data_IF_007782403503
#
_entry.id   IF_007782403503
#
_cell.length_a   1.000
_cell.length_b   1.000
_cell.length_c   1.000
_cell.angle_alpha   90.00
_cell.angle_beta   90.00
_cell.angle_gamma   90.00
#
_symmetry.space_group_name_H-M   'P 1'
#
loop_
_entity.id
_entity.type
_entity.pdbx_description
1 polymer ?
#
# COMPACT_ATOMS: atom_id res chain seq x y z
N UNK A 1 9.47 -64.05 2.80
CA UNK A 1 9.02 -62.18 3.88
C UNK A 1 9.85 -61.66 3.06
N UNK A 2 8.95 -60.62 2.00
CA UNK A 2 9.98 -59.51 1.68
C UNK A 2 9.13 -57.71 2.43
N UNK A 3 10.70 -57.29 2.91
CA UNK A 3 10.60 -55.78 3.38
C UNK A 3 10.58 -55.13 2.55
N UNK A 4 9.21 -54.60 2.19
CA UNK A 4 8.95 -52.90 1.21
C UNK A 4 9.59 -51.95 1.72
N UNK A 5 10.65 -51.31 1.43
CA UNK A 5 11.42 -50.16 1.59
C UNK A 5 10.69 -48.82 1.48
N UNK A 6 10.36 -48.46 2.15
CA UNK A 6 9.27 -47.32 2.42
C UNK A 6 10.09 -46.04 2.20
N UNK A 7 9.79 -45.52 0.38
CA UNK A 7 10.23 -44.12 0.04
C UNK A 7 9.79 -43.18 0.83
N UNK A 8 10.15 -42.84 2.00
CA UNK A 8 10.37 -41.81 2.71
C UNK A 8 10.73 -40.07 1.85
N UNK A 9 10.00 -40.17 0.72
CA UNK A 9 10.17 -38.48 0.08
C UNK A 9 10.33 -37.61 1.03
N UNK A 10 11.20 -37.05 1.38
CA UNK A 10 11.87 -35.60 2.19
C UNK A 10 11.05 -34.48 1.29
N UNK A 11 9.84 -34.17 1.88
CA UNK A 11 9.74 -32.83 1.58
C UNK A 11 10.27 -31.88 1.84
N UNK A 12 11.29 -31.45 1.23
CA UNK A 12 11.52 -30.22 1.40
C UNK A 12 11.39 -29.25 2.25
N UNK A 13 11.16 -28.47 3.08
CA UNK A 13 10.38 -27.21 3.82
C UNK A 13 10.24 -26.46 2.70
N UNK A 14 8.87 -26.81 1.54
CA UNK A 14 8.84 -25.75 1.01
C UNK A 14 8.20 -23.90 1.07
N UNK A 15 8.91 -23.01 1.75
CA UNK A 15 9.18 -21.82 1.73
C UNK A 15 7.81 -21.56 1.41
N UNK A 16 6.88 -20.58 2.42
CA UNK A 16 5.58 -20.45 1.87
C UNK A 16 5.89 -18.71 1.05
N UNK A 17 6.71 -18.19 1.60
CA UNK A 17 7.25 -16.87 1.42
C UNK A 17 8.68 -16.68 0.35
N UNK A 18 8.95 -15.86 -0.69
CA UNK A 18 10.21 -15.94 -0.97
C UNK A 18 10.11 -14.42 -0.93
N UNK A 19 11.62 -13.61 -0.63
CA UNK A 19 11.19 -11.99 -0.42
C UNK A 19 12.85 -11.54 -0.87
N UNK A 20 12.81 -10.93 -1.91
CA UNK A 20 14.14 -10.42 -2.40
C UNK A 20 13.93 -8.88 -3.06
N UNK A 21 15.46 -8.36 -1.94
CA UNK A 21 15.69 -6.95 -1.90
C UNK A 21 16.69 -6.52 -3.42
N UNK A 22 15.50 -5.62 -3.88
CA UNK A 22 16.64 -5.00 -5.17
C UNK A 22 17.42 -3.77 -4.41
N UNK A 23 17.93 -3.38 -3.81
CA UNK A 23 18.70 -2.19 -3.30
C UNK A 23 19.37 -1.36 -4.55
N UNK A 24 18.63 -0.27 -4.61
CA UNK A 24 18.99 1.07 -5.90
C UNK A 24 19.35 1.82 -5.47
N UNK A 25 19.89 2.47 -3.69
CA UNK A 25 20.01 3.45 -3.32
C UNK A 25 20.53 3.04 -2.05
N UNK A 26 21.72 2.93 -1.89
CA UNK A 26 22.64 3.14 -0.67
C UNK A 26 23.52 4.28 -0.41
N UNK A 27 23.13 5.23 0.11
CA UNK A 27 24.57 6.55 0.78
C UNK A 27 24.23 7.11 2.02
N UNK A 28 24.78 7.60 2.30
CA UNK A 28 24.98 8.48 3.71
C UNK A 28 23.47 9.37 3.27
N UNK A 29 23.09 10.01 4.74
CA UNK A 29 21.36 10.26 5.14
C UNK A 29 22.44 12.06 5.63
N UNK A 30 21.45 12.98 5.71
CA UNK A 30 21.84 14.39 6.18
C UNK A 30 23.47 14.71 5.23
N UNK A 31 23.65 14.65 4.90
CA UNK A 31 25.26 14.92 4.18
C UNK A 31 26.51 14.70 5.42
N UNK A 32 26.00 13.57 6.07
CA UNK A 32 26.44 13.00 7.22
C UNK A 32 26.58 13.93 8.71
N UNK A 33 25.44 14.52 8.31
CA UNK A 33 25.35 14.95 10.03
C UNK A 33 25.23 13.58 11.10
N UNK A 34 25.85 14.09 12.74
CA UNK A 34 26.16 13.15 13.47
C UNK A 34 24.80 13.87 14.48
N UNK A 35 24.00 12.17 14.85
CA UNK A 35 22.95 12.78 15.57
C UNK A 35 23.10 11.69 17.20
N UNK A 36 23.44 12.72 17.58
CA UNK A 36 24.52 12.54 19.17
C UNK A 36 24.94 11.21 19.28
N UNK A 37 24.41 10.36 20.03
CA UNK A 37 25.52 9.48 20.63
C UNK A 37 25.37 8.07 19.14
N UNK A 38 23.91 8.02 18.96
CA UNK A 38 24.09 7.32 17.51
C UNK A 38 24.51 7.43 16.53
N UNK A 39 25.07 8.68 16.01
CA UNK A 39 26.09 8.63 14.93
C UNK A 39 25.75 9.35 13.59
N UNK A 40 25.90 9.23 12.56
CA UNK A 40 25.50 9.06 11.20
C UNK A 40 24.40 8.21 11.35
N UNK A 41 23.60 8.36 10.19
CA UNK A 41 22.74 7.33 9.44
C UNK A 41 22.91 6.94 7.89
N UNK A 42 22.54 6.06 7.63
CA UNK A 42 22.51 5.41 6.40
C UNK A 42 21.10 5.53 5.74
N UNK A 43 20.73 6.12 4.03
CA UNK A 43 19.70 6.08 3.80
C UNK A 43 19.26 4.34 2.74
N UNK A 44 18.87 3.62 2.25
CA UNK A 44 18.96 2.49 1.70
C UNK A 44 17.27 2.25 1.04
N UNK A 45 17.42 2.70 -0.46
CA UNK A 45 16.10 2.61 -0.82
C UNK A 45 15.77 1.94 -2.30
N UNK A 46 15.56 0.99 -2.79
CA UNK A 46 14.77 0.09 -3.68
C UNK A 46 13.33 -0.35 -3.84
N UNK A 47 13.08 -2.37 -4.35
CA UNK A 47 12.22 -2.73 -4.47
C UNK A 47 12.62 -3.68 -3.45
N UNK A 48 11.19 -4.38 -3.02
CA UNK A 48 11.52 -5.18 -2.66
C UNK A 48 10.09 -6.46 -3.39
N UNK A 49 10.35 -7.42 -3.76
CA UNK A 49 9.62 -8.45 -4.50
C UNK A 49 9.35 -9.74 -4.07
N UNK A 50 8.22 -9.97 -3.55
CA UNK A 50 7.45 -10.93 -2.85
C UNK A 50 7.19 -11.98 -3.44
N UNK A 51 6.97 -13.46 -3.43
CA UNK A 51 6.76 -14.70 -3.64
C UNK A 51 5.57 -15.72 -2.98
N UNK A 52 4.58 -15.63 -2.99
CA UNK A 52 3.97 -16.07 -1.97
C UNK A 52 3.08 -17.81 -2.43
N UNK A 53 3.21 -18.57 -1.47
CA UNK A 53 2.07 -19.92 -2.25
C UNK A 53 0.26 -19.73 -2.07
N UNK A 54 -0.57 -19.56 -2.96
CA UNK A 54 -1.59 -18.87 -2.68
C UNK A 54 -2.45 -20.32 -2.06
N UNK A 55 -2.10 -20.93 -1.74
CA UNK A 55 -2.35 -22.45 -1.12
C UNK A 55 -2.15 -22.55 0.02
N UNK A 56 -1.34 -21.97 0.71
CA UNK A 56 -0.77 -21.99 2.03
C UNK A 56 -1.62 -21.57 3.51
N UNK A 57 -1.84 -21.97 3.95
CA UNK A 57 -3.00 -21.51 5.48
C UNK A 57 -2.50 -19.98 5.88
N UNK A 58 -1.57 -19.38 5.74
CA UNK A 58 -0.62 -18.42 6.07
C UNK A 58 -1.37 -17.39 5.09
N UNK A 59 -1.97 -17.48 3.96
CA UNK A 59 -2.52 -16.30 2.64
C UNK A 59 -4.08 -16.73 2.38
N UNK A 60 -4.95 -17.49 3.11
CA UNK A 60 -6.03 -18.17 2.71
C UNK A 60 -6.91 -16.46 3.43
N UNK A 61 -6.81 -15.78 4.24
CA UNK A 61 -8.11 -14.89 4.20
C UNK A 61 -7.59 -13.34 3.23
N UNK A 62 -6.18 -14.23 2.02
CA UNK A 62 -6.04 -12.38 0.60
C UNK A 62 -7.75 -13.02 -0.48
N UNK A 63 -8.42 -12.15 0.25
CA UNK A 63 -9.27 -11.90 -0.96
C UNK A 63 -8.99 -12.30 -2.71
N UNK A 64 -9.03 -13.17 -3.74
CA UNK A 64 -9.06 -13.03 -4.70
C UNK A 64 -7.22 -13.47 -5.23
N UNK A 65 -6.45 -14.15 -3.97
CA UNK A 65 -5.81 -14.71 -4.42
C UNK A 65 -5.31 -15.86 -4.91
N UNK A 66 -5.77 -17.18 -4.78
CA UNK A 66 -6.16 -18.16 -5.88
C UNK A 66 -6.46 -18.14 -7.13
N UNK A 67 -7.01 -16.84 -7.51
CA UNK A 67 -6.88 -15.86 -9.00
C UNK A 67 -6.38 -15.25 -9.53
N UNK A 68 -5.46 -15.11 -8.84
CA UNK A 68 -3.99 -14.30 -9.16
C UNK A 68 -2.98 -15.32 -10.22
N UNK A 69 -2.39 -14.68 -11.13
CA UNK A 69 -1.26 -15.42 -11.93
C UNK A 69 -0.20 -15.68 -10.97
N UNK A 70 -0.11 -16.96 -11.61
CA UNK A 70 0.91 -17.92 -10.70
C UNK A 70 2.59 -17.79 -11.78
N UNK A 71 3.76 -17.78 -10.98
CA UNK A 71 5.02 -18.32 -11.29
C UNK A 71 5.20 -19.57 -12.04
N UNK A 72 6.15 -19.92 -12.71
CA UNK A 72 7.13 -21.18 -13.23
C UNK A 72 6.89 -21.77 -12.00
N UNK A 73 7.05 -21.75 -10.85
CA UNK A 73 7.09 -22.67 -9.24
C UNK A 73 5.44 -22.31 -8.72
N UNK A 74 4.20 -21.58 -8.85
CA UNK A 74 3.12 -22.18 -8.57
C UNK A 74 3.10 -20.94 -7.63
N UNK A 75 4.16 -19.82 -7.51
CA UNK A 75 3.97 -18.74 -6.42
C UNK A 75 3.02 -17.47 -7.73
N UNK A 76 2.16 -16.67 -6.42
CA UNK A 76 1.42 -15.66 -6.75
C UNK A 76 3.01 -14.16 -6.42
N UNK A 77 2.90 -13.45 -7.53
CA UNK A 77 4.48 -12.61 -7.15
C UNK A 77 3.48 -11.04 -7.25
N UNK A 78 4.43 -9.98 -5.99
CA UNK A 78 3.61 -9.04 -6.53
C UNK A 78 5.32 -8.10 -5.70
N UNK A 79 5.64 -6.82 -5.72
CA UNK A 79 6.67 -6.16 -5.42
C UNK A 79 6.07 -4.50 -4.91
N UNK A 80 7.04 -4.13 -4.52
CA UNK A 80 6.60 -2.55 -3.33
C UNK A 80 8.20 -2.09 -3.57
N UNK A 81 8.06 -0.33 -3.26
CA UNK A 81 8.54 0.11 -3.04
C UNK A 81 9.19 0.10 -1.39
N UNK A 82 10.24 0.09 -1.38
CA UNK A 82 10.66 0.43 0.33
C UNK A 82 11.71 1.60 0.24
N UNK A 83 11.86 2.11 1.78
CA UNK A 83 12.98 3.40 2.10
C UNK A 83 13.15 2.73 3.27
N UNK A 84 14.44 3.04 3.96
CA UNK A 84 15.05 2.73 5.36
C UNK A 84 16.35 3.65 5.86
N UNK A 85 15.93 4.15 6.86
CA UNK A 85 16.92 5.40 7.63
C UNK A 85 17.27 4.34 8.59
N UNK A 86 18.41 4.50 8.77
CA UNK A 86 19.47 3.44 10.01
C UNK A 86 20.48 3.77 10.24
N UNK A 87 20.98 3.44 11.90
CA UNK A 87 22.17 4.41 12.09
C UNK A 87 23.49 3.48 10.97
N UNK A 88 24.32 4.24 10.61
CA UNK A 88 25.01 3.77 9.63
C UNK A 88 26.02 2.41 10.63
N UNK A 89 26.36 2.85 11.91
CA UNK A 89 26.45 1.46 12.80
C UNK A 89 25.52 1.08 13.95
N UNK A 90 24.46 -0.11 13.28
CA UNK A 90 23.42 -0.29 14.16
C UNK A 90 23.83 -0.80 15.55
N UNK A 91 25.09 -0.86 15.75
CA UNK A 91 25.64 -1.28 17.75
C UNK A 91 24.87 -0.14 18.18
N UNK A 92 24.93 1.34 17.69
CA UNK A 92 24.87 2.92 18.19
C UNK A 92 23.60 3.03 17.97
N UNK A 93 22.30 2.14 17.44
CA UNK A 93 21.40 2.28 17.74
C UNK A 93 20.61 1.70 18.64
N UNK A 94 19.23 2.20 18.94
CA UNK A 94 18.41 1.13 19.97
C UNK A 94 17.59 0.12 19.66
N UNK A 95 18.37 -0.49 18.43
CA UNK A 95 17.81 -1.70 17.96
C UNK A 95 15.95 -2.12 17.76
N UNK A 96 15.58 -0.72 17.86
CA UNK A 96 14.27 -0.70 17.78
C UNK A 96 13.79 -0.54 16.26
N UNK A 97 13.15 -1.15 15.39
CA UNK A 97 12.48 -0.99 14.11
C UNK A 97 11.24 0.18 14.48
N UNK A 98 10.97 1.23 13.98
CA UNK A 98 9.46 2.09 13.42
C UNK A 98 9.37 1.97 12.12
N UNK A 99 8.40 1.24 11.95
CA UNK A 99 7.61 1.46 10.61
C UNK A 99 6.63 2.08 10.85
N UNK A 100 6.43 3.25 9.71
CA UNK A 100 5.21 4.45 9.21
C UNK A 100 4.90 3.88 7.73
N UNK A 101 3.79 3.56 8.26
CA UNK A 101 2.86 3.31 7.11
C UNK A 101 2.18 4.48 6.56
N UNK A 102 2.80 4.59 4.99
CA UNK A 102 2.34 5.44 4.33
C UNK A 102 1.12 5.80 3.86
N UNK A 103 1.08 7.09 4.10
CA UNK A 103 -0.54 7.80 3.75
C UNK A 103 -0.52 8.29 1.98
N UNK A 104 -0.97 7.29 1.59
CA UNK A 104 -1.47 7.22 0.47
C UNK A 104 0.31 7.22 -0.33
N UNK A 105 0.86 6.86 -0.16
CA UNK A 105 1.93 6.82 -0.81
C UNK A 105 3.25 8.04 0.02
N UNK A 106 2.63 8.49 0.31
CA UNK A 106 3.64 9.78 1.36
C UNK A 106 4.07 9.33 2.38
N UNK A 107 5.33 9.73 2.77
CA UNK A 107 6.12 9.39 3.95
C UNK A 107 5.78 10.75 4.83
N UNK A 108 5.51 10.18 6.23
CA UNK A 108 4.83 11.46 7.32
C UNK A 108 5.63 11.26 8.50
N UNK A 109 6.55 10.26 8.73
CA UNK A 109 6.87 10.21 10.17
C UNK A 109 7.74 11.02 10.37
N UNK A 110 8.71 11.69 10.01
CA UNK A 110 10.12 12.70 10.39
C UNK A 110 9.44 13.86 10.29
N UNK A 111 8.27 14.20 9.41
CA UNK A 111 7.30 15.27 9.78
C UNK A 111 6.75 15.59 10.99
N UNK A 112 5.94 14.71 11.57
CA UNK A 112 5.42 14.54 12.72
C UNK A 112 6.35 14.39 13.96
N UNK A 113 7.02 13.77 13.88
CA UNK A 113 8.28 13.24 14.92
C UNK A 113 9.69 14.01 14.94
N UNK A 114 9.67 14.84 14.05
CA UNK A 114 11.23 15.52 13.87
C UNK A 114 11.01 17.11 13.30
N UNK A 115 9.75 17.56 13.53
CA UNK A 115 9.58 18.61 12.67
C UNK A 115 9.98 19.25 11.32
N UNK A 116 10.50 18.00 10.80
CA UNK A 116 11.00 18.43 9.71
C UNK A 116 10.24 17.92 7.85
N UNK A 117 11.05 19.23 7.01
CA UNK A 117 10.37 19.25 5.58
C UNK A 117 9.57 18.12 5.19
N UNK A 118 8.17 18.33 4.74
CA UNK A 118 7.67 16.59 3.93
C UNK A 118 8.64 16.65 2.56
N UNK A 119 8.86 15.30 2.75
CA UNK A 119 10.07 14.72 1.41
C UNK A 119 9.21 13.21 1.77
N UNK A 120 9.03 12.62 0.23
CA UNK A 120 8.67 11.12 -0.13
C UNK A 120 10.09 10.27 -0.37
N UNK A 121 11.39 10.90 -0.47
CA UNK A 121 12.71 10.58 -0.49
C UNK A 121 13.22 11.59 0.03
N UNK A 122 13.45 11.47 1.61
CA UNK A 122 14.05 12.19 2.44
C UNK A 122 15.63 11.81 2.76
N UNK A 123 16.44 13.09 2.47
CA UNK A 123 18.10 12.81 2.12
C UNK A 123 18.99 14.11 2.74
N UNK A 124 18.26 14.98 2.78
CA UNK A 124 19.06 16.64 3.17
C UNK A 124 18.70 16.56 4.51
N UNK A 125 19.95 17.01 5.41
CA UNK A 125 19.30 17.66 6.75
C UNK A 125 18.16 18.34 7.29
N UNK A 126 17.38 19.19 6.28
CA UNK A 126 16.27 19.47 6.41
C UNK A 126 15.21 18.16 6.35
N UNK A 127 15.25 17.44 5.84
CA UNK A 127 14.48 16.69 5.84
C UNK A 127 14.68 15.52 6.91
N UNK A 128 15.37 15.13 7.97
CA UNK A 128 15.85 14.96 9.35
C UNK A 128 15.20 15.56 10.19
N UNK A 129 15.19 17.13 10.42
CA UNK A 129 14.05 18.66 10.81
C UNK A 129 15.13 18.17 12.23
N UNK A 130 14.67 18.03 13.27
CA UNK A 130 15.25 18.35 14.61
C UNK A 130 16.00 17.21 15.02
N UNK A 131 15.95 15.93 14.29
CA UNK A 131 16.86 14.73 14.61
C UNK A 131 16.30 13.88 15.84
N UNK A 132 15.02 14.03 16.12
CA UNK A 132 14.71 13.32 17.61
C UNK A 132 14.48 11.69 17.60
N UNK A 133 14.15 11.15 16.30
CA UNK A 133 14.20 10.07 16.09
C UNK A 133 15.38 9.05 15.57
N UNK A 134 16.38 10.08 15.55
CA UNK A 134 17.59 9.46 15.32
C UNK A 134 18.34 9.36 16.18
N UNK A 135 18.55 10.57 16.77
CA UNK A 135 19.27 10.57 18.46
C UNK A 135 18.96 9.76 18.99
N UNK A 136 17.53 9.32 18.96
CA UNK A 136 17.27 7.59 19.79
C UNK A 136 17.03 6.53 19.23
N UNK A 137 18.32 6.64 18.14
CA UNK A 137 19.12 5.18 18.00
C UNK A 137 17.56 4.54 16.84
N UNK A 138 16.49 5.03 16.78
CA UNK A 138 15.60 4.10 16.00
C UNK A 138 15.86 4.28 14.30
N UNK A 139 15.69 2.61 13.89
CA UNK A 139 16.07 2.28 12.34
C UNK A 139 14.40 2.43 11.64
N UNK A 140 14.35 3.02 10.98
CA UNK A 140 13.01 3.70 10.50
C UNK A 140 12.69 3.12 8.65
N UNK A 141 11.77 2.64 8.83
CA UNK A 141 11.33 1.75 7.84
C UNK A 141 10.07 1.93 7.13
N UNK A 142 10.00 2.31 5.79
CA UNK A 142 8.89 2.19 4.94
C UNK A 142 8.81 1.69 3.64
N UNK A 143 7.81 0.94 3.91
CA UNK A 143 7.39 0.78 2.11
C UNK A 143 5.74 0.66 1.43
N UNK A 144 5.66 0.64 0.31
CA UNK A 144 4.28 0.75 0.14
C UNK A 144 3.71 -0.19 0.34
N UNK A 145 2.05 -0.24 0.31
CA UNK A 145 1.23 -1.38 1.23
C UNK A 145 -0.03 -1.22 0.17
N UNK A 146 -0.81 -0.39 -0.47
CA UNK A 146 -1.55 -0.28 -1.35
C UNK A 146 -1.29 0.19 -3.11
N UNK A 147 -1.96 -0.78 -3.60
CA UNK A 147 -1.54 -1.01 -5.39
C UNK A 147 -2.46 -0.07 -6.20
N UNK A 148 -2.95 0.75 -5.61
CA UNK A 148 -4.06 2.21 -6.33
C UNK A 148 -3.38 3.45 -6.22
N UNK A 149 -2.01 3.51 -5.61
CA UNK A 149 -1.18 4.43 -6.04
C UNK A 149 -0.50 4.61 -7.15
N UNK A 150 -0.77 5.54 -8.35
CA UNK A 150 -0.11 6.83 -8.72
C UNK A 150 1.60 6.69 -8.67
N UNK A 151 2.46 6.46 -9.76
CA UNK A 151 3.86 6.89 -9.43
C UNK A 151 3.53 8.42 -9.94
N UNK A 152 4.86 8.75 -8.88
CA UNK A 152 5.44 10.39 -8.97
C UNK A 152 5.95 11.13 -7.30
N UNK A 153 6.02 11.56 -7.72
CA UNK A 153 6.80 12.83 -6.24
C UNK A 153 7.32 11.63 -5.33
N UNK A 154 8.01 10.59 -5.81
CA UNK A 154 8.52 9.99 -4.84
C UNK A 154 7.86 9.35 -3.58
N UNK A 155 6.50 9.10 -4.64
CA UNK A 155 5.17 7.99 -3.62
C UNK A 155 5.85 6.87 -3.30
N UNK A 156 5.78 5.96 -2.58
CA UNK A 156 5.60 4.62 -2.25
C UNK A 156 4.56 4.18 -2.91
N UNK A 157 5.00 3.06 -4.08
CA UNK A 157 4.06 2.26 -4.46
C UNK A 157 3.99 0.89 -4.40
N UNK A 158 2.82 0.09 -4.47
CA UNK A 158 2.52 -1.46 -4.67
C UNK A 158 2.51 -1.89 -6.14
N UNK A 159 3.33 -3.06 -6.57
CA UNK A 159 2.46 -3.57 -7.83
C UNK A 159 1.76 -4.72 -7.48
N UNK A 160 0.44 -4.78 -7.85
CA UNK A 160 0.04 -6.42 -7.66
C UNK A 160 -0.68 -6.96 -8.91
N UNK A 161 -0.94 -7.79 -8.55
CA UNK A 161 -1.68 -8.70 -9.87
C UNK A 161 -2.89 -8.02 -9.50
N UNK A 162 -3.27 -8.61 -10.83
CA UNK A 162 -4.72 -8.81 -11.61
C UNK A 162 -5.23 -10.20 -11.00
N UNK A 163 -6.36 -10.34 -10.60
CA UNK A 163 -6.81 -11.58 -10.61
C UNK A 163 -8.29 -11.96 -11.72
N UNK A 164 -7.93 -13.16 -12.34
CA UNK A 164 -8.81 -13.54 -12.94
C UNK A 164 -9.42 -14.94 -12.76
N UNK A 165 -10.70 -14.95 -13.69
CA UNK A 165 -11.73 -16.25 -13.17
C UNK A 165 -11.30 -17.32 -14.75
N UNK A 166 -10.62 -18.53 -14.53
CA UNK A 166 -10.29 -19.24 -15.75
C UNK A 166 -9.46 -18.70 -16.59
N UNK A 167 -9.04 -17.56 -16.80
CA UNK A 167 -7.93 -16.74 -17.83
C UNK A 167 -8.79 -15.65 -17.82
N UNK A 168 -10.06 -15.75 -17.40
CA UNK A 168 -10.63 -14.39 -18.08
C UNK A 168 -11.07 -13.18 -17.45
N UNK A 169 -11.28 -12.19 -17.66
CA UNK A 169 -11.60 -10.92 -16.96
C UNK A 169 -12.34 -11.27 -15.95
N UNK A 170 -11.96 -10.38 -14.53
CA UNK A 170 -13.34 -10.46 -13.49
C UNK A 170 -13.38 -9.28 -13.82
N UNK A 171 -14.93 -8.83 -13.96
CA UNK A 171 -15.64 -7.70 -13.37
C UNK A 171 -16.77 -7.69 -12.42
N UNK A 172 -17.31 -6.55 -12.03
CA UNK A 172 -18.08 -6.02 -11.15
C UNK A 172 -18.69 -4.69 -10.59
N UNK A 173 -19.55 -4.34 -9.99
CA UNK A 173 -20.35 -3.32 -9.70
C UNK A 173 -19.44 -2.26 -8.97
N UNK A 174 -18.95 -1.36 -9.06
CA UNK A 174 -18.07 -0.45 -8.41
C UNK A 174 -18.71 0.89 -8.38
N UNK A 175 -18.40 1.53 -7.12
CA UNK A 175 -19.00 2.98 -6.74
C UNK A 175 -17.77 4.05 -6.45
N UNK A 176 -17.57 5.39 -7.72
CA UNK A 176 -17.11 6.43 -7.31
C UNK A 176 -17.91 7.50 -6.94
N UNK A 177 -17.13 8.48 -5.90
CA UNK A 177 -17.87 9.74 -5.20
C UNK A 177 -16.98 10.48 -5.41
N UNK A 178 -17.65 12.00 -5.65
CA UNK A 178 -16.83 13.01 -6.55
C UNK A 178 -17.48 13.75 -5.37
N UNK A 179 -16.59 15.22 -4.77
CA UNK A 179 -17.04 15.97 -4.00
C UNK A 179 -15.87 17.21 -4.43
N UNK A 180 -16.24 17.97 -5.35
CA UNK A 180 -15.39 19.18 -5.61
C UNK A 180 -15.42 20.60 -4.68
N UNK A 181 -14.33 21.45 -4.40
CA UNK A 181 -14.58 22.09 -3.48
C UNK A 181 -14.39 23.58 -4.43
N UNK A 182 -14.18 23.36 -5.80
CA UNK A 182 -13.81 24.95 -6.72
C UNK A 182 -15.17 24.64 -7.82
N UNK A 183 -15.47 25.67 -8.36
CA UNK A 183 -15.89 26.13 -9.72
C UNK A 183 -15.25 25.23 -10.83
N UNK A 184 -15.96 25.31 -12.14
CA UNK A 184 -15.28 25.09 -13.04
C UNK A 184 -14.62 24.08 -12.98
N UNK A 185 -14.72 22.72 -12.28
CA UNK A 185 -14.62 21.33 -12.48
C UNK A 185 -15.79 20.75 -13.37
N UNK A 186 -14.92 19.89 -15.04
CA UNK A 186 -15.80 19.38 -16.07
C UNK A 186 -15.41 17.77 -15.77
N UNK A 187 -14.23 17.59 -15.04
CA UNK A 187 -13.66 16.40 -15.37
C UNK A 187 -13.13 16.11 -14.55
N UNK A 188 -13.54 14.31 -13.65
CA UNK A 188 -13.40 13.94 -12.24
C UNK A 188 -12.40 12.87 -12.41
N UNK A 189 -11.13 12.10 -12.41
CA UNK A 189 -11.00 10.88 -12.74
C UNK A 189 -11.70 10.03 -11.49
N UNK A 190 -11.51 8.45 -11.54
CA UNK A 190 -13.27 7.90 -11.19
C UNK A 190 -12.16 7.35 -9.73
N UNK A 191 -11.16 8.02 -9.54
CA UNK A 191 -10.81 7.36 -8.06
C UNK A 191 -11.00 9.10 -7.27
N UNK A 192 -11.61 10.12 -7.75
CA UNK A 192 -11.76 10.66 -7.33
C UNK A 192 -10.47 12.06 -6.69
N UNK A 193 -9.19 11.59 -7.03
CA UNK A 193 -8.12 12.64 -6.90
C UNK A 193 -6.86 12.13 -7.98
N UNK A 194 -6.07 13.35 -7.81
CA UNK A 194 -4.91 12.90 -8.75
C UNK A 194 -3.76 12.09 -8.76
N UNK A 195 -3.72 11.38 -6.88
CA UNK A 195 -3.09 10.75 -7.15
C UNK A 195 -2.89 9.09 -6.96
N UNK A 196 -4.54 8.70 -6.61
CA UNK A 196 -4.69 7.44 -7.01
C UNK A 196 -4.77 6.60 -8.24
N UNK A 197 -5.21 5.74 -8.42
CA UNK A 197 -6.13 4.77 -9.80
C UNK A 197 -7.46 4.17 -9.34
N UNK A 198 -8.44 4.34 -10.30
CA UNK A 198 -9.69 3.50 -10.24
C UNK A 198 -9.10 2.10 -10.80
N UNK A 199 -10.46 1.31 -10.73
CA UNK A 199 -10.51 0.30 -11.85
C UNK A 199 -11.13 0.74 -13.10
N UNK A 200 -10.76 0.37 -14.62
CA UNK A 200 -11.49 0.72 -15.62
C UNK A 200 -13.17 0.08 -15.73
N UNK A 201 -14.08 1.31 -16.45
CA UNK A 201 -14.50 0.46 -16.61
C UNK A 201 -15.27 -0.24 -18.00
N UNK A 202 -15.77 -0.87 -17.67
CA UNK A 202 -16.08 -2.33 -18.94
C UNK A 202 -16.83 -1.79 -20.13
N UNK A 203 -17.35 -0.85 -19.82
CA UNK A 203 -18.14 0.43 -21.20
C UNK A 203 -18.33 1.26 -20.76
N UNK A 204 -17.95 2.02 -21.97
CA UNK A 204 -18.08 4.13 -21.80
C UNK A 204 -19.16 4.30 -21.80
N UNK A 205 -20.31 3.45 -22.60
CA UNK A 205 -21.69 3.50 -22.58
C UNK A 205 -22.45 4.08 -21.63
N UNK A 206 -22.75 5.40 -21.30
CA UNK A 206 -23.28 5.84 -20.04
C UNK A 206 -24.59 5.18 -19.69
N UNK A 207 -25.07 4.53 -20.56
CA UNK A 207 -26.67 3.86 -20.35
C UNK A 207 -25.98 2.32 -19.63
N UNK A 208 -24.76 2.15 -19.33
CA UNK A 208 -24.42 0.74 -18.78
C UNK A 208 -23.91 1.26 -16.92
N UNK A 209 -24.02 2.94 -16.52
CA UNK A 209 -24.19 3.24 -15.22
C UNK A 209 -24.88 3.99 -14.63
N UNK A 210 -24.99 4.43 -13.81
CA UNK A 210 -25.93 4.90 -12.86
C UNK A 210 -25.20 6.05 -12.36
N UNK A 211 -25.44 7.51 -12.91
CA UNK A 211 -24.83 8.95 -11.62
C UNK A 211 -25.94 9.46 -11.80
N UNK A 212 -25.66 10.03 -9.91
CA UNK A 212 -26.32 10.62 -9.32
C UNK A 212 -25.68 12.01 -8.48
N UNK A 213 -26.41 13.30 -8.47
CA UNK A 213 -26.02 14.49 -7.48
C UNK A 213 -27.08 14.42 -5.99
N UNK A 214 -27.06 14.88 -5.42
CA UNK A 214 -27.37 15.72 -4.23
C UNK A 214 -26.54 16.32 -3.30
N UNK A 215 -27.38 17.34 -2.96
CA UNK A 215 -26.45 18.49 -2.03
C UNK A 215 -26.41 17.50 -0.79
N UNK A 216 -27.13 17.51 -0.32
CA UNK A 216 -26.79 16.68 1.87
C UNK A 216 -26.79 14.88 1.59
N UNK A 217 -26.17 14.09 2.38
CA UNK A 217 -26.36 12.95 2.57
C UNK A 217 -27.60 12.35 2.58
N UNK A 218 -28.19 13.26 3.31
CA UNK A 218 -30.08 12.69 4.07
C UNK A 218 -30.49 13.00 2.52
N UNK A 219 -30.13 13.79 1.75
CA UNK A 219 -31.41 14.08 0.51
C UNK A 219 -31.31 13.16 -0.67
N UNK A 220 -32.35 12.91 -1.12
CA UNK A 220 -32.71 12.06 -2.51
C UNK A 220 -31.98 12.12 -3.26
N UNK A 221 -31.05 10.90 -3.90
CA UNK A 221 -30.22 11.32 -5.18
C UNK A 221 -31.09 11.49 -6.46
N UNK A 222 -30.69 12.50 -7.07
CA UNK A 222 -31.18 13.29 -8.01
C UNK A 222 -30.14 12.59 -9.48
N UNK A 223 -30.91 11.55 -10.27
CA UNK A 223 -30.11 11.24 -11.57
C UNK A 223 -30.20 12.38 -12.83
N UNK A 224 -28.66 12.33 -13.16
CA UNK A 224 -28.00 12.65 -14.41
C UNK A 224 -28.29 11.94 -15.32
N UNK A 225 -28.90 12.54 -16.69
CA UNK A 225 -29.32 12.02 -17.76
C UNK A 225 -28.15 11.00 -18.19
N UNK A 226 -28.55 10.10 -19.22
CA UNK A 226 -26.97 9.34 -19.63
C UNK A 226 -26.46 10.36 -20.55
N UNK A 227 -27.28 11.40 -21.64
CA UNK A 227 -26.56 12.79 -22.48
C UNK A 227 -26.02 13.80 -21.67
N UNK A 228 -26.29 13.63 -20.52
CA UNK A 228 -25.83 14.75 -19.76
C UNK A 228 -23.96 14.54 -19.39
N UNK A 229 -23.53 13.57 -19.46
CA UNK A 229 -22.30 13.36 -19.40
C UNK A 229 -21.71 12.08 -19.94
N UNK A 230 -20.38 12.21 -19.78
CA UNK A 230 -19.60 11.19 -20.88
C UNK A 230 -18.30 10.34 -19.83
N UNK A 231 -18.15 8.86 -19.79
CA UNK A 231 -16.79 8.42 -19.75
C UNK A 231 -15.41 9.10 -20.50
N UNK A 232 -15.21 10.64 -20.11
CA UNK A 232 -14.69 11.30 -20.44
C UNK A 232 -13.44 11.89 -19.74
N UNK A 233 -12.00 12.26 -20.07
CA UNK A 233 -11.41 13.44 -19.52
C UNK A 233 -10.50 14.46 -20.73
N UNK A 234 -10.69 15.65 -19.45
CA UNK A 234 -10.85 16.53 -20.62
C UNK A 234 -9.33 16.58 -20.92
N UNK A 235 -8.74 17.30 -22.59
CA UNK A 235 -7.44 17.45 -22.63
C UNK A 235 -7.28 18.88 -23.67
N UNK A 236 -6.53 19.96 -23.46
CA UNK A 236 -6.74 20.96 -23.53
C UNK A 236 -8.12 21.55 -24.29
N UNK A 237 -8.74 21.51 -23.09
CA UNK A 237 -10.32 21.68 -23.16
C UNK A 237 -11.56 21.02 -24.13
N UNK A 238 -11.25 20.11 -24.38
CA UNK A 238 -11.89 18.73 -25.28
C UNK A 238 -11.49 17.79 -24.95
N UNK A 239 -13.52 16.72 -24.78
CA UNK A 239 -13.48 15.88 -23.65
C UNK A 239 -12.90 14.49 -24.91
N UNK A 240 -11.88 13.50 -24.45
CA UNK A 240 -11.32 12.44 -24.69
C UNK A 240 -12.03 11.65 -24.11
N UNK A 241 -12.63 10.53 -24.65
CA UNK A 241 -12.94 9.09 -24.29
C UNK A 241 -11.81 8.32 -23.24
N UNK A 242 -12.10 8.04 -22.14
CA UNK A 242 -11.47 7.48 -21.02
C UNK A 242 -12.13 6.87 -19.99
N UNK A 243 -12.03 5.61 -20.11
CA UNK A 243 -12.78 4.26 -19.05
C UNK A 243 -12.34 4.54 -17.64
N UNK A 244 -11.76 5.63 -17.29
CA UNK A 244 -11.58 6.03 -15.81
C UNK A 244 -11.21 7.37 -15.49
N UNK A 245 -12.51 8.26 -16.19
CA UNK A 245 -12.66 9.73 -15.96
C UNK A 245 -14.24 9.71 -16.50
N UNK A 246 -15.02 10.62 -15.69
CA UNK A 246 -16.45 11.29 -15.75
C UNK A 246 -16.03 12.52 -15.84
N UNK A 247 -16.83 12.97 -17.10
CA UNK A 247 -16.79 14.02 -17.62
C UNK A 247 -18.49 15.11 -17.50
N UNK A 248 -18.94 15.94 -16.98
CA UNK A 248 -19.95 16.58 -16.75
C UNK A 248 -19.68 18.21 -17.03
N UNK A 249 -20.52 18.16 -18.68
CA UNK A 249 -20.06 19.22 -19.85
C UNK A 249 -20.65 20.73 -19.00
N UNK A 250 -21.81 20.33 -17.88
CA UNK A 250 -22.50 21.94 -17.00
C UNK A 250 -21.35 21.83 -15.70
N UNK A 251 -20.07 21.19 -15.38
CA UNK A 251 -19.60 20.88 -14.66
C UNK A 251 -19.68 20.64 -13.19
N UNK A 252 -19.37 19.99 -12.06
CA UNK A 252 -19.58 19.71 -10.73
C UNK A 252 -20.15 20.84 -10.50
N UNK A 253 -20.91 20.51 -9.28
CA UNK A 253 -21.24 22.14 -8.35
C UNK A 253 -20.37 21.40 -6.99
N UNK A 254 -19.66 22.91 -6.24
CA UNK A 254 -18.59 22.67 -5.38
C UNK A 254 -19.83 22.26 -4.05
N UNK A 255 -19.08 21.17 -3.29
CA UNK A 255 -20.10 20.74 -1.89
C UNK A 255 -21.11 19.88 -2.13
N UNK A 256 -21.26 19.71 -3.70
CA UNK A 256 -22.51 18.98 -3.83
C UNK A 256 -21.65 17.06 -3.99
N UNK A 257 -22.76 16.18 -3.61
CA UNK A 257 -22.08 14.75 -3.56
C UNK A 257 -22.54 13.92 -4.71
N UNK A 258 -21.60 13.57 -5.75
CA UNK A 258 -21.62 12.93 -7.22
C UNK A 258 -21.70 11.78 -6.59
N UNK A 259 -22.45 10.21 -7.25
CA UNK A 259 -21.97 9.25 -7.11
C UNK A 259 -22.13 8.39 -8.25
N UNK A 260 -21.38 7.58 -8.64
CA UNK A 260 -21.20 7.07 -10.44
C UNK A 260 -21.04 5.59 -9.91
N UNK A 261 -22.07 4.83 -10.16
CA UNK A 261 -21.87 3.24 -10.26
C UNK A 261 -21.97 2.96 -11.27
N UNK A 262 -20.67 2.36 -11.53
CA UNK A 262 -20.54 1.01 -12.87
C UNK A 262 -19.47 -0.02 -12.86
N UNK A 263 -19.88 -0.63 -13.57
CA UNK A 263 -19.42 -2.07 -13.73
C UNK A 263 -17.70 -1.90 -13.81
N UNK A 264 -16.43 -2.09 -13.44
CA UNK A 264 -15.35 -2.45 -13.39
C UNK A 264 -15.13 -3.52 -13.94
N UNK A 265 -13.59 -4.13 -14.40
CA UNK A 265 -12.73 -4.83 -14.87
C UNK A 265 -11.46 -4.70 -13.79
N UNK A 266 -11.01 -5.87 -13.98
CA UNK A 266 -9.86 -6.55 -13.67
C UNK A 266 -9.13 -6.00 -12.01
N UNK A 267 -9.46 -6.64 -10.99
CA UNK A 267 -9.24 -6.46 -9.32
C UNK A 267 -8.08 -6.26 -9.28
N UNK A 268 -7.26 -6.22 -8.68
CA UNK A 268 -5.96 -5.99 -7.79
C UNK A 268 -6.12 -6.74 -6.89
N UNK A 269 -5.21 -7.73 -6.23
CA UNK A 269 -5.15 -8.14 -5.29
C UNK A 269 -4.71 -7.63 -4.08
N UNK A 270 -6.05 -6.68 -3.41
CA UNK A 270 -5.10 -5.24 -3.05
C UNK A 270 -5.27 -6.14 -1.29
N UNK A 271 -5.65 -7.07 -0.44
CA UNK A 271 -5.18 -7.89 0.05
C UNK A 271 -3.62 -8.42 0.69
N UNK A 272 -2.76 -8.45 -0.43
CA UNK A 272 -1.74 -8.67 -0.59
C UNK A 272 -0.72 -7.11 0.19
N UNK A 273 -1.20 -6.08 0.23
CA UNK A 273 -0.90 -4.88 1.14
C UNK A 273 -0.67 -5.33 2.40
N UNK A 274 -1.29 -5.93 2.96
CA UNK A 274 -0.94 -6.57 4.72
C UNK A 274 -0.75 -8.03 5.01
N UNK A 275 -0.30 -8.64 4.17
CA UNK A 275 0.43 -9.23 3.59
C UNK A 275 2.32 -9.10 3.41
N UNK A 276 2.49 -8.31 2.68
CA UNK A 276 3.62 -7.25 2.26
C UNK A 276 4.28 -6.84 3.52
N UNK A 277 3.38 -6.12 4.65
CA UNK A 277 3.80 -5.03 5.62
C UNK A 277 4.58 -6.28 6.10
N UNK A 278 3.47 -7.50 6.49
CA UNK A 278 3.67 -8.57 7.87
C UNK A 278 4.75 -9.42 7.56
N UNK A 279 5.52 -9.75 6.54
CA UNK A 279 6.51 -10.33 5.76
C UNK A 279 8.01 -9.62 6.14
N UNK A 280 7.29 -8.60 5.53
CA UNK A 280 8.37 -7.59 5.24
C UNK A 280 9.45 -7.21 6.85
N UNK A 281 8.61 -6.81 7.73
CA UNK A 281 8.82 -6.50 9.24
C UNK A 281 9.11 -7.85 9.67
N UNK A 282 8.72 -8.96 9.65
CA UNK A 282 9.20 -10.53 10.08
C UNK A 282 10.25 -10.97 9.24
N UNK A 283 10.32 -10.52 7.99
CA UNK A 283 11.99 -10.74 7.88
C UNK A 283 13.17 -9.72 8.26
N UNK A 284 12.82 -8.58 8.56
CA UNK A 284 13.49 -7.64 9.08
C UNK A 284 14.15 -7.92 10.59
N UNK A 285 13.26 -8.17 11.00
CA UNK A 285 13.65 -9.00 12.47
C UNK A 285 14.09 -10.27 12.83
N UNK A 286 14.13 -11.21 11.96
CA UNK A 286 14.07 -12.46 11.90
C UNK A 286 15.21 -13.03 11.26
N UNK A 287 15.23 -12.97 9.86
CA UNK A 287 16.17 -13.38 8.87
C UNK A 287 17.56 -12.53 8.96
N UNK A 288 18.27 -13.45 8.22
CA UNK A 288 19.62 -12.88 7.89
C UNK A 288 20.14 -12.46 6.36
N UNK A 289 19.55 -12.87 5.64
CA UNK A 289 19.24 -12.52 4.31
C UNK A 289 18.70 -13.13 3.34
N UNK A 290 17.59 -12.49 2.68
CA UNK A 290 16.83 -12.88 1.41
C UNK A 290 16.95 -14.41 0.72
N UNK A 291 16.07 -14.59 -0.26
CA UNK A 291 16.51 -15.97 -0.62
C UNK A 291 17.11 -15.91 -1.94
N UNK A 292 17.85 -14.80 -2.19
CA UNK A 292 19.12 -14.96 -3.12
C UNK A 292 20.39 -14.10 -2.46
N UNK A 293 20.46 -14.31 -1.15
CA UNK A 293 21.24 -14.27 -0.69
C UNK A 293 21.72 -12.99 -0.18
N UNK A 294 20.95 -11.54 -0.62
CA UNK A 294 21.39 -10.21 0.21
C UNK A 294 21.24 -10.31 1.37
N UNK A 295 21.81 -9.47 1.83
CA UNK A 295 21.59 -9.48 3.88
C UNK A 295 20.35 -8.52 3.94
N UNK A 296 20.48 -9.07 5.41
CA UNK A 296 19.02 -7.81 5.34
C UNK A 296 19.85 -6.36 6.29
N UNK A 297 19.45 -6.00 5.79
CA UNK A 297 19.68 -4.07 5.89
C UNK A 297 19.78 -4.00 7.20
N UNK A 298 19.04 -4.87 8.34
CA UNK A 298 18.80 -4.46 9.72
C UNK A 298 19.53 -5.19 9.93
N UNK A 299 20.26 -5.83 9.93
CA UNK A 299 21.22 -6.98 10.72
C UNK A 299 22.45 -6.87 10.23
N UNK A 300 23.83 -7.14 10.79
CA UNK A 300 24.68 -6.64 10.41
C UNK A 300 26.17 -6.74 11.81
N UNK A 301 26.94 -7.84 11.44
CA UNK A 301 27.89 -8.43 13.04
C UNK A 301 27.61 -8.47 13.95
N UNK A 302 26.51 -9.48 14.44
CA UNK A 302 25.40 -9.89 15.25
C UNK A 302 24.51 -8.97 15.75
N UNK A 303 24.89 -7.88 15.12
CA UNK A 303 23.51 -6.84 15.62
C UNK A 303 22.54 -7.24 15.16
N UNK A 304 21.29 -7.43 16.02
CA UNK A 304 19.56 -7.66 14.97
C UNK A 304 18.69 -6.49 16.15
N UNK A 305 17.34 -6.40 14.86
CA UNK A 305 16.30 -5.68 16.01
C UNK A 305 15.72 -6.32 16.66
N UNK A 306 15.20 -6.12 17.80
CA UNK A 306 15.01 -6.73 18.54
C UNK A 306 12.95 -6.62 19.18
N UNK A 307 13.05 -5.23 18.72
CA UNK A 307 11.35 -4.37 18.68
C UNK A 307 11.26 -3.93 17.36
N UNK A 308 9.93 -4.05 17.15
CA UNK A 308 8.97 -3.65 15.72
C UNK A 308 8.24 -2.68 16.30
N UNK A 309 7.88 -1.21 15.73
CA UNK A 309 6.28 -0.61 16.51
C UNK A 309 5.99 -0.18 14.99
N UNK A 310 4.69 -0.55 14.79
CA UNK A 310 3.92 0.57 13.76
C UNK A 310 3.51 2.08 14.13
N UNK A 311 3.57 2.79 13.33
CA UNK A 311 2.61 3.97 13.41
C UNK A 311 2.11 4.91 11.75
N UNK A 312 0.88 5.03 11.76
CA UNK A 312 0.47 5.26 11.12
C UNK A 312 -0.94 6.26 11.53
N UNK A 313 -0.59 7.55 10.46
CA UNK A 313 -1.82 8.26 10.51
C UNK A 313 -2.99 8.95 9.91
N UNK A 314 -4.15 9.05 10.24
CA UNK A 314 -5.45 9.29 9.46
C UNK A 314 -5.66 7.52 8.81
N UNK A 315 -5.64 7.17 7.55
CA UNK A 315 -6.26 6.00 6.55
C UNK A 315 -5.14 5.09 7.19
N UNK A 316 -3.65 5.44 7.50
CA UNK A 316 -2.59 4.15 7.60
C UNK A 316 -3.00 4.03 9.11
N UNK A 317 -3.75 4.81 10.17
CA UNK A 317 -4.20 4.28 11.45
C UNK A 317 -5.11 3.54 11.14
N UNK A 318 -5.80 3.81 10.19
CA UNK A 318 -7.05 2.73 9.84
C UNK A 318 -6.45 1.36 9.09
N UNK A 319 -5.38 1.59 8.76
CA UNK A 319 -4.55 0.19 8.15
C UNK A 319 -4.28 -0.58 9.46
N UNK A 320 -3.07 0.17 10.09
CA UNK A 320 -2.95 -0.72 11.51
C UNK A 320 -3.76 -1.22 12.34
N UNK A 321 -5.00 -0.59 12.68
CA UNK A 321 -6.50 -1.36 12.95
C UNK A 321 -7.11 -2.69 12.21
N UNK A 322 -6.98 -2.41 11.19
CA UNK A 322 -6.96 -3.61 9.82
C UNK A 322 -6.59 -4.61 9.96
N UNK A 323 -5.02 -4.34 10.32
CA UNK A 323 -3.77 -5.39 10.46
C UNK A 323 -3.64 -6.12 11.46
N UNK A 324 -3.98 -5.63 12.82
CA UNK A 324 -4.13 -6.18 14.10
C UNK A 324 -5.66 -6.72 14.28
N UNK A 325 -6.63 -6.41 13.33
CA UNK A 325 -8.04 -6.77 13.69
C UNK A 325 -8.14 -8.20 12.95
N UNK A 326 -7.44 -7.99 11.73
CA UNK A 326 -7.73 -9.45 10.60
C UNK A 326 -6.35 -10.42 10.72
N UNK A 327 -5.67 -10.28 12.24
CA UNK A 327 -4.76 -10.98 12.92
C UNK A 327 -3.59 -11.23 11.99
N UNK A 328 -3.14 -10.29 11.53
CA UNK A 328 -1.95 -9.79 10.41
C UNK A 328 -0.81 -9.73 11.09
N UNK A 329 -1.03 -9.02 12.59
CA UNK A 329 0.14 -9.31 13.45
C UNK A 329 0.99 -10.51 14.39
N UNK A 330 0.38 -11.29 13.18
CA UNK A 330 1.34 -12.61 13.48
C UNK A 330 1.63 -13.29 12.28
N UNK A 331 3.11 -13.47 11.80
CA UNK A 331 3.27 -14.13 10.90
C UNK A 331 3.21 -15.68 10.77
N UNK A 332 3.57 -16.20 9.03
CA UNK A 332 3.50 -17.58 8.98
C UNK A 332 3.94 -18.47 10.09
N UNK A 333 4.64 -18.06 11.06
CA UNK A 333 5.72 -18.79 12.15
C UNK A 333 5.17 -18.68 13.01
N UNK A 334 3.92 -18.08 13.72
CA UNK A 334 3.42 -17.66 14.87
C UNK A 334 4.16 -16.94 15.73
N UNK A 335 5.26 -15.68 15.18
CA UNK A 335 5.63 -14.94 15.63
C UNK A 335 4.89 -13.63 15.28
N UNK A 336 5.37 -12.79 16.58
CA UNK A 336 4.61 -11.06 16.34
C UNK A 336 5.68 -10.19 15.36
N UNK A 337 4.62 -9.78 14.67
CA UNK A 337 5.19 -8.53 14.04
C UNK A 337 5.53 -7.12 14.62
N UNK A 338 4.34 -6.67 14.88
CA UNK A 338 4.53 -5.46 16.10
C UNK A 338 4.69 -5.57 17.56
N UNK A 339 5.41 -5.13 18.12
CA UNK A 339 5.34 -5.12 20.09
C UNK A 339 4.31 -3.91 20.13
N UNK A 340 4.19 -2.85 19.52
CA UNK A 340 3.36 -2.23 19.87
C UNK A 340 2.76 -1.49 18.56
N UNK A 341 1.51 -0.99 18.21
CA UNK A 341 1.33 0.45 16.96
C UNK A 341 0.71 0.94 17.70
N UNK A 342 0.86 2.49 16.71
CA UNK A 342 0.62 4.00 17.09
C UNK A 342 -1.11 4.22 15.62
N UNK A 343 -2.29 3.60 15.77
CA UNK A 343 -3.23 4.01 15.14
C UNK A 343 -3.57 5.51 15.03
N UNK A 344 -2.62 6.83 15.07
CA UNK A 344 -2.95 8.47 15.42
C UNK A 344 -3.96 8.84 14.25
N UNK A 345 -4.65 9.29 14.57
CA UNK A 345 -6.20 10.17 14.14
C UNK A 345 -7.07 9.29 13.47
N UNK A 346 -7.01 7.92 13.65
CA UNK A 346 -7.27 6.58 12.91
C UNK A 346 -9.01 7.16 12.05
N UNK A 347 -9.35 7.75 13.37
CA UNK A 347 -11.26 7.90 12.94
C UNK A 347 -12.08 6.25 13.16
N UNK A 348 -12.92 6.30 13.25
CA UNK A 348 -13.73 5.10 13.43
C UNK A 348 -14.03 4.14 12.08
N UNK A 349 -13.69 4.74 11.01
CA UNK A 349 -14.26 3.77 9.66
C UNK A 349 -12.89 2.78 9.53
N UNK A 350 -13.50 1.67 8.50
CA UNK A 350 -12.31 0.90 8.22
C UNK A 350 -11.60 1.23 6.94
N UNK A 351 -10.27 0.46 6.45
CA UNK A 351 -9.62 0.56 5.30
C UNK A 351 -10.46 -0.25 4.40
N UNK A 352 -10.50 -0.15 3.36
CA UNK A 352 -11.82 -0.92 2.51
C UNK A 352 -10.35 -1.43 1.48
N UNK A 353 -8.93 -2.92 1.82
CA UNK A 353 -8.23 -3.31 1.23
C UNK A 353 -8.28 -4.19 1.18
N UNK A 354 -8.98 -5.70 1.96
CA UNK A 354 -9.16 -6.79 1.55
C UNK A 354 -10.33 -6.82 1.08
N UNK A 355 -10.60 -6.92 -0.26
CA UNK A 355 -12.10 -6.77 -0.81
C UNK A 355 -12.06 -6.77 -2.15
N UNK A 356 -12.49 -7.69 -3.48
CA UNK A 356 -12.24 -7.68 -4.45
C UNK A 356 -12.63 -6.23 -4.99
N UNK A 357 -12.20 -5.59 -5.92
CA UNK A 357 -12.44 -3.98 -6.18
C UNK A 357 -12.21 -3.23 -4.94
N UNK A 358 -11.23 -3.38 -4.38
CA UNK A 358 -11.09 -2.69 -3.23
C UNK A 358 -10.17 -1.20 -3.85
N UNK A 359 -10.77 -0.05 -2.78
CA UNK A 359 -10.20 1.41 -3.40
C UNK A 359 -9.87 1.40 -2.09
N UNK A 360 -8.76 1.45 -1.81
CA UNK A 360 -7.87 1.95 -0.52
C UNK A 360 -7.56 3.51 -0.18
N UNK A 361 -7.09 4.03 -1.40
CA UNK A 361 -6.83 5.68 -1.57
C UNK A 361 -7.88 6.10 -1.34
N UNK A 362 -9.03 5.99 -1.83
CA UNK A 362 -10.39 6.66 -1.60
C UNK A 362 -10.65 6.93 -0.44
N UNK A 363 -11.38 8.19 0.07
CA UNK A 363 -11.72 8.74 1.12
C UNK A 363 -12.52 8.31 1.64
N UNK A 364 -12.81 7.14 3.03
CA UNK A 364 -14.39 7.18 3.20
C UNK A 364 -14.74 8.33 4.50
N UNK A 365 -15.87 8.48 3.48
CA UNK A 365 -16.70 9.08 4.53
C UNK A 365 -17.69 8.58 5.29
N UNK A 366 -18.47 8.96 6.38
CA UNK A 366 -19.29 8.62 7.09
C UNK A 366 -20.78 8.98 6.76
N UNK A 367 -20.98 8.72 5.42
CA UNK A 367 -22.47 8.42 4.90
C UNK A 367 -23.36 7.51 5.52
N UNK A 368 -22.81 6.87 6.75
CA UNK A 368 -24.05 5.88 7.24
C UNK A 368 -24.55 5.96 8.57
#
# INVERSE_FOLDING_TARGET
MSFGRSNHVHRGILMETEIRFKIRHRETFADGESFGNTGQYERIAGEIRFAVDPDSDAYSMVVDLKHAPRNDHGFVEFATDFYILKPADLAQGNRRLLYDVNNRGALRMLQFFNDAVHSNTPSTTEHAGNGFLMRRGYSLVWSGWQGDIMPGDGRQTMRLPIATENGEEITGVTRSEFIVDEHGVLSMPLSANGYTSSYEAISTDTRDATFTMREYESDQRQPIADDDWAFARLQNGRPIPSAFHCHLPRGFKPGWIYELVYTAKNPNVQGLGLTGVRDLISFLLHDEADTEGTPNPLRLNGTRMEKAYGWGRSQSGRFLREFVYRGYNEDSQGRRVFDAISPHVSGGGRVVLNYRFAQPGRYPRPHD
#
